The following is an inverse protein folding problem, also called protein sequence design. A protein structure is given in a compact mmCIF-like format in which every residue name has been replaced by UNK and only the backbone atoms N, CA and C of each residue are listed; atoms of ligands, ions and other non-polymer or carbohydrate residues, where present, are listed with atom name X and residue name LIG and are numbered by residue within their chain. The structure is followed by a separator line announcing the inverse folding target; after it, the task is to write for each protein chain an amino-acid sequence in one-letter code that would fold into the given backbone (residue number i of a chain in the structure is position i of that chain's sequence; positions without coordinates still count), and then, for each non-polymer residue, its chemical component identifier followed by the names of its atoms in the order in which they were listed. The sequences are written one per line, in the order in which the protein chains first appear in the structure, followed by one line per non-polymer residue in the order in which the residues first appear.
data_IF_092473419922
#
_entry.id   IF_092473419922
#
_cell.length_a   1.000
_cell.length_b   1.000
_cell.length_c   1.000
_cell.angle_alpha   90.00
_cell.angle_beta   90.00
_cell.angle_gamma   90.00
#
_symmetry.space_group_name_H-M   'P 1'
#
loop_
_entity.id
_entity.type
_entity.pdbx_description
1 polymer ?
#
# COMPACT_ATOMS: atom_id res chain seq x y z
N UNK A 1 4.84 14.82 5.73
CA UNK A 1 5.56 14.53 5.29
C UNK A 1 6.88 14.09 5.50
N UNK A 2 7.40 15.13 6.49
CA UNK A 2 8.42 14.84 7.49
C UNK A 2 9.13 13.50 7.78
N UNK A 3 8.32 12.80 8.46
CA UNK A 3 8.12 11.53 9.07
C UNK A 3 8.64 10.53 7.37
N UNK A 4 8.10 10.68 6.28
CA UNK A 4 8.36 9.93 5.36
C UNK A 4 7.45 8.39 5.68
N UNK A 5 8.37 7.07 5.18
CA UNK A 5 8.53 5.81 5.65
C UNK A 5 8.46 5.58 6.79
N UNK A 6 8.44 6.14 7.87
CA UNK A 6 8.34 5.60 9.37
C UNK A 6 7.34 6.10 9.95
N UNK A 7 6.12 6.53 9.34
CA UNK A 7 4.63 6.56 9.66
C UNK A 7 3.92 5.08 9.36
N UNK A 8 4.75 4.70 8.14
CA UNK A 8 3.67 3.41 8.00
C UNK A 8 4.76 2.40 9.33
N UNK A 9 6.12 2.29 9.46
CA UNK A 9 6.86 1.90 10.57
C UNK A 9 6.43 2.04 12.00
N UNK A 10 5.91 3.39 12.37
CA UNK A 10 5.24 3.90 13.45
C UNK A 10 3.78 2.94 13.54
N UNK A 11 3.27 3.07 12.32
CA UNK A 11 1.89 2.48 12.54
C UNK A 11 1.64 0.66 12.62
N UNK A 12 2.74 0.08 12.04
CA UNK A 12 2.70 -1.72 11.84
C UNK A 12 3.42 -1.48 13.52
N UNK A 13 4.36 -1.10 14.48
CA UNK A 13 4.61 -0.87 15.86
C UNK A 13 3.64 -1.13 16.50
N UNK A 14 2.85 -0.19 16.30
CA UNK A 14 1.42 0.38 17.58
C UNK A 14 0.49 -0.76 17.19
N UNK A 15 0.12 -1.26 15.83
CA UNK A 15 -1.39 -1.80 15.50
C UNK A 15 -0.99 -3.09 15.06
N UNK A 16 0.15 -3.78 14.76
CA UNK A 16 0.48 -5.00 14.14
C UNK A 16 1.19 -5.79 14.97
N UNK A 17 0.79 -7.27 15.33
CA UNK A 17 1.56 -7.85 16.29
C UNK A 17 2.21 -9.67 15.29
N UNK A 18 3.20 -9.69 14.97
CA UNK A 18 3.92 -10.63 14.37
C UNK A 18 5.35 -11.03 15.30
N UNK A 19 6.21 -12.12 14.83
CA UNK A 19 7.12 -12.45 15.21
C UNK A 19 8.44 -12.10 14.39
N UNK A 20 8.00 -11.29 13.65
CA UNK A 20 9.34 -10.63 12.57
C UNK A 20 8.23 -10.14 11.99
N UNK A 21 8.96 -8.66 11.87
CA UNK A 21 8.59 -7.22 11.28
C UNK A 21 9.72 -7.09 10.02
N UNK A 22 9.31 -6.78 8.51
CA UNK A 22 9.93 -6.12 7.64
C UNK A 22 9.28 -5.02 7.02
N UNK A 23 10.33 -4.00 6.76
CA UNK A 23 9.92 -3.01 6.29
C UNK A 23 10.94 -2.46 4.42
N UNK A 24 10.45 -2.10 3.81
CA UNK A 24 11.33 -2.15 2.15
C UNK A 24 10.12 -0.67 1.74
N UNK A 25 10.88 -0.44 0.74
CA UNK A 25 10.82 0.93 0.08
C UNK A 25 9.99 0.25 -1.35
N UNK A 26 9.22 0.70 -2.27
CA UNK A 26 8.21 0.68 -3.09
C UNK A 26 9.16 -0.22 -4.35
N UNK A 27 10.33 0.43 -4.85
CA UNK A 27 11.43 0.22 -5.35
C UNK A 27 12.46 -0.83 -4.51
N UNK A 28 12.66 -0.83 -3.41
CA UNK A 28 13.57 -0.99 -2.97
C UNK A 28 13.15 -2.83 -1.95
N UNK A 29 13.78 -3.82 -2.23
CA UNK A 29 13.91 -4.66 -1.70
C UNK A 29 14.95 -5.94 -1.40
N UNK A 30 15.01 -6.34 -0.30
CA UNK A 30 16.33 -7.12 0.11
C UNK A 30 16.13 -8.28 -0.80
N UNK A 31 17.52 -8.85 -1.61
CA UNK A 31 17.78 -10.03 -2.65
C UNK A 31 17.79 -11.41 -1.27
N UNK A 32 17.07 -12.58 -1.34
CA UNK A 32 17.41 -13.75 -0.64
C UNK A 32 18.22 -14.14 -1.92
N UNK A 33 18.61 -14.43 -2.53
CA UNK A 33 19.72 -15.15 -3.71
C UNK A 33 20.79 -15.41 -2.46
N UNK A 34 21.74 -16.50 -3.46
CA UNK A 34 22.24 -17.17 -2.18
C UNK A 34 24.00 -16.46 -2.19
N UNK A 35 24.10 -15.49 -3.83
CA UNK A 35 24.95 -14.82 -3.98
C UNK A 35 24.76 -13.09 -4.18
N UNK A 36 25.96 -12.43 -4.10
CA UNK A 36 25.35 -11.19 -4.32
C UNK A 36 25.87 -10.62 -6.36
N UNK A 37 25.25 -10.16 -6.81
CA UNK A 37 24.91 -9.76 -8.27
C UNK A 37 25.89 -8.24 -8.42
N UNK A 38 26.91 -8.22 -9.19
CA UNK A 38 27.17 -6.32 -9.43
C UNK A 38 25.95 -5.64 -9.15
N UNK A 39 26.31 -4.70 -8.17
CA UNK A 39 26.24 -3.31 -7.88
C UNK A 39 26.42 -2.30 -8.37
N UNK A 40 25.43 -1.05 -8.32
CA UNK A 40 26.13 -0.20 -8.42
C UNK A 40 27.23 0.39 -7.61
N UNK A 41 27.99 2.07 -7.37
CA UNK A 41 28.79 2.40 -6.15
C UNK A 41 28.37 2.60 -4.85
N UNK A 42 26.81 2.08 -5.03
CA UNK A 42 26.07 1.87 -3.25
C UNK A 42 26.00 0.29 -3.55
N UNK A 43 26.57 -0.76 -3.77
CA UNK A 43 26.35 -1.79 -3.89
C UNK A 43 25.15 -2.01 -3.94
N UNK A 44 24.19 -1.72 -4.78
CA UNK A 44 22.84 -2.02 -5.03
C UNK A 44 22.68 -2.27 -6.53
N UNK A 45 22.28 -3.65 -6.24
CA UNK A 45 21.65 -4.17 -7.85
C UNK A 45 20.26 -3.20 -8.58
N UNK A 46 20.75 -2.80 -9.79
CA UNK A 46 19.86 -1.95 -10.47
C UNK A 46 19.09 -2.61 -11.62
N UNK A 47 17.94 -2.80 -11.15
CA UNK A 47 16.79 -3.60 -12.59
C UNK A 47 15.98 -2.54 -12.98
N UNK A 48 15.61 -2.86 -14.19
CA UNK A 48 14.56 -1.86 -14.68
C UNK A 48 13.33 -1.73 -14.10
N UNK A 49 12.83 -3.14 -14.44
CA UNK A 49 11.33 -3.36 -13.97
C UNK A 49 11.08 -4.72 -12.90
N UNK A 50 10.64 -4.14 -12.11
CA UNK A 50 9.53 -5.27 -11.13
C UNK A 50 8.70 -5.93 -11.74
N UNK A 51 9.07 -7.33 -12.03
CA UNK A 51 8.48 -8.45 -12.79
C UNK A 51 8.61 -9.65 -12.60
N UNK A 52 7.43 -10.61 -12.99
CA UNK A 52 7.61 -12.12 -12.51
C UNK A 52 8.89 -12.75 -12.03
N UNK A 53 9.63 -12.49 -13.05
CA UNK A 53 10.98 -13.25 -13.80
C UNK A 53 11.97 -12.07 -12.57
N UNK A 54 12.27 -10.95 -12.37
CA UNK A 54 13.18 -10.44 -11.73
C UNK A 54 13.05 -10.73 -9.97
N UNK A 55 11.41 -11.11 -9.86
CA UNK A 55 11.18 -11.45 -8.66
C UNK A 55 11.49 -12.85 -8.18
N UNK A 56 11.56 -13.52 -9.21
CA UNK A 56 11.86 -14.87 -8.80
C UNK A 56 13.25 -14.95 -8.93
N UNK A 57 14.28 -14.22 -9.78
CA UNK A 57 15.41 -14.12 -9.66
C UNK A 57 15.95 -14.16 -8.32
N UNK A 58 15.49 -12.92 -7.75
CA UNK A 58 15.55 -12.31 -6.22
C UNK A 58 15.30 -13.36 -5.46
N UNK A 59 14.38 -14.06 -5.66
CA UNK A 59 13.63 -15.10 -4.61
C UNK A 59 12.81 -14.89 -3.89
N UNK A 60 12.00 -13.36 -4.35
CA UNK A 60 11.13 -12.35 -3.34
C UNK A 60 10.17 -13.50 -3.27
N UNK A 61 9.74 -15.04 -3.97
CA UNK A 61 8.53 -15.44 -3.70
C UNK A 61 8.97 -16.70 -3.04
N UNK A 62 9.81 -17.09 -2.54
CA UNK A 62 10.37 -18.24 -2.53
C UNK A 62 10.32 -18.25 -0.61
N UNK A 63 8.68 -18.30 -0.31
CA UNK A 63 8.55 -18.09 0.76
C UNK A 63 8.84 -19.19 1.67
N UNK A 64 9.41 -20.57 1.35
CA UNK A 64 9.99 -21.62 2.43
C UNK A 64 11.56 -21.23 2.45
N UNK A 65 11.93 -20.43 1.54
CA UNK A 65 13.27 -20.06 1.73
C UNK A 65 13.43 -18.74 2.58
N UNK A 66 12.80 -18.04 2.15
CA UNK A 66 12.50 -16.90 2.83
C UNK A 66 12.56 -17.24 4.73
N UNK A 67 11.10 -17.52 4.68
CA UNK A 67 10.71 -18.24 6.02
C UNK A 67 11.81 -19.26 6.96
N UNK A 68 12.78 -20.15 6.33
CA UNK A 68 13.91 -20.44 6.86
C UNK A 68 14.99 -19.71 6.92
N UNK A 69 15.71 -18.72 6.43
CA UNK A 69 16.50 -17.56 6.77
C UNK A 69 16.08 -16.79 7.68
N UNK A 70 14.97 -16.26 7.75
CA UNK A 70 14.53 -14.83 8.65
C UNK A 70 14.81 -15.65 9.75
N UNK A 71 14.05 -17.22 9.98
CA UNK A 71 13.72 -17.68 11.13
C UNK A 71 15.47 -17.67 12.52
N UNK A 72 16.49 -17.99 11.13
CA UNK A 72 17.90 -18.03 11.40
C UNK A 72 18.66 -17.25 11.98
N UNK A 73 17.58 -15.55 11.87
CA UNK A 73 18.57 -14.62 12.49
C UNK A 73 17.68 -13.33 13.23
N UNK A 74 18.11 -12.84 13.64
CA UNK A 74 17.25 -11.99 14.45
C UNK A 74 16.96 -10.57 14.04
N UNK A 75 18.12 -10.21 13.21
CA UNK A 75 17.85 -9.26 12.20
C UNK A 75 18.61 -9.58 10.66
N UNK A 76 18.15 -9.32 9.66
CA UNK A 76 18.46 -9.27 8.16
C UNK A 76 18.65 -7.94 7.35
N UNK A 77 19.64 -7.33 7.06
CA UNK A 77 19.42 -5.36 6.87
C UNK A 77 20.64 -5.78 5.50
N UNK A 78 20.08 -4.49 4.54
CA UNK A 78 20.38 -4.19 3.69
C UNK A 78 22.09 -4.06 3.54
N UNK A 79 23.19 -4.46 2.96
CA UNK A 79 24.36 -4.57 2.95
C UNK A 79 25.11 -2.77 2.80
N UNK A 80 25.75 -2.94 3.40
CA UNK A 80 26.38 -1.34 3.55
C UNK A 80 27.45 -1.42 2.56
N UNK A 81 27.27 0.21 2.06
CA UNK A 81 28.31 0.25 1.25
C UNK A 81 29.48 0.95 1.69
N UNK A 82 31.00 0.55 0.58
CA UNK A 82 31.97 1.62 0.77
C UNK A 82 31.85 3.32 0.53
N UNK A 83 31.90 4.45 1.25
CA UNK A 83 31.49 5.46 0.72
C UNK A 83 32.51 6.15 -0.15
N UNK A 84 33.95 5.76 -0.20
CA UNK A 84 35.13 5.80 -0.66
C UNK A 84 35.28 5.47 -2.02
N UNK A 85 34.12 4.12 -2.38
CA UNK A 85 34.33 3.90 -4.02
C UNK A 85 32.91 4.30 -4.96
N UNK A 86 32.06 5.41 -3.99
CA UNK A 86 31.01 6.12 -4.82
C UNK A 86 31.93 7.21 -6.29
N UNK A 87 31.97 7.18 -7.40
CA UNK A 87 32.63 7.90 -8.70
C UNK A 87 31.87 8.87 -8.62
N UNK A 88 30.13 8.97 -8.55
CA UNK A 88 29.57 9.80 -8.97
C UNK A 88 29.49 11.42 -8.28
N UNK A 89 29.99 10.94 -6.96
CA UNK A 89 30.40 12.44 -6.74
C UNK A 89 31.77 12.26 -5.78
N UNK A 90 32.35 13.44 -5.81
CA UNK A 90 33.82 13.36 -4.67
C UNK A 90 33.48 12.03 -3.50
N UNK A 91 34.58 11.43 -3.59
CA UNK A 91 34.39 10.31 -2.69
C UNK A 91 34.49 11.01 -0.88
N UNK A 92 33.90 9.96 -0.12
CA UNK A 92 33.74 10.83 1.24
C UNK A 92 34.77 9.49 1.97
N UNK A 93 35.43 10.04 3.05
CA UNK A 93 36.21 8.98 3.84
C UNK A 93 34.82 8.66 5.05
N UNK A 94 34.25 8.88 5.33
CA UNK A 94 33.63 8.61 6.64
C UNK A 94 32.09 8.60 5.69
N UNK A 95 31.28 8.11 6.94
CA UNK A 95 29.64 8.38 7.00
C UNK A 95 29.46 9.80 7.40
N UNK A 96 30.13 10.73 8.41
CA UNK A 96 29.87 11.82 9.09
C UNK A 96 30.48 13.00 7.27
N UNK A 97 31.43 12.45 6.63
CA UNK A 97 31.52 13.28 5.66
C UNK A 97 30.85 13.26 4.37
N UNK A 98 30.22 12.16 4.63
CA UNK A 98 29.01 11.72 3.23
C UNK A 98 27.93 13.01 3.91
N UNK A 99 27.39 12.56 5.36
CA UNK A 99 26.06 13.13 5.70
C UNK A 99 26.19 14.55 5.38
N UNK A 100 27.19 15.28 6.01
CA UNK A 100 27.56 17.11 6.45
C UNK A 100 28.14 17.47 4.68
N UNK A 101 28.01 16.71 3.85
CA UNK A 101 28.56 17.27 2.57
C UNK A 101 27.05 16.91 1.77
N UNK A 102 25.78 16.40 2.17
CA UNK A 102 24.84 16.42 1.40
C UNK A 102 23.26 17.15 1.66
N UNK A 103 24.34 18.62 1.51
CA UNK A 103 23.44 20.04 1.70
C UNK A 103 22.01 20.15 1.18
N UNK A 104 22.10 19.33 0.36
CA UNK A 104 20.89 19.01 -0.89
C UNK A 104 19.56 18.47 -0.19
N UNK A 105 19.89 17.63 0.37
CA UNK A 105 19.07 16.61 1.39
C UNK A 105 18.73 17.14 2.65
N UNK A 106 19.93 17.63 3.51
CA UNK A 106 19.69 17.77 4.96
C UNK A 106 20.88 19.18 5.23
N UNK A 107 20.14 20.02 6.31
CA UNK A 107 21.28 20.78 6.83
C UNK A 107 22.09 20.20 7.97
N UNK A 108 23.35 21.01 8.02
CA UNK A 108 24.20 20.16 9.05
C UNK A 108 24.02 20.47 10.15
N UNK A 109 23.18 21.56 10.17
CA UNK A 109 22.62 21.80 11.75
C UNK A 109 21.96 21.24 12.25
N UNK A 110 20.98 20.11 11.07
CA UNK A 110 20.06 19.26 11.51
C UNK A 110 20.41 18.04 11.96
N UNK A 111 21.98 17.57 11.51
CA UNK A 111 22.98 16.58 12.25
C UNK A 111 23.29 16.40 13.54
N UNK A 112 23.91 18.09 13.62
CA UNK A 112 24.54 18.14 15.11
C UNK A 112 22.93 18.24 16.06
N UNK A 113 21.74 19.14 15.67
CA UNK A 113 20.55 18.58 16.89
C UNK A 113 20.52 16.89 17.07
N UNK A 114 20.73 15.95 15.95
CA UNK A 114 20.56 14.81 16.01
C UNK A 114 21.68 14.23 17.00
N UNK A 115 22.47 14.47 16.92
CA UNK A 115 24.07 13.97 17.95
C UNK A 115 23.74 14.34 18.96
N UNK A 116 23.28 15.33 19.70
CA UNK A 116 23.15 16.46 20.47
C UNK A 116 21.61 15.41 21.56
N UNK A 117 20.40 15.22 20.50
CA UNK A 117 19.48 14.63 20.84
C UNK A 117 19.86 13.16 21.67
N UNK A 118 20.88 12.23 20.64
CA UNK A 118 21.17 10.83 20.90
C UNK A 118 22.19 11.00 22.33
N UNK A 119 22.96 12.30 22.38
CA UNK A 119 23.87 12.46 23.51
C UNK A 119 23.19 12.21 24.79
N UNK A 120 21.88 13.31 24.95
CA UNK A 120 21.41 13.39 26.07
C UNK A 120 20.34 12.25 26.29
N UNK A 121 19.71 11.82 25.66
CA UNK A 121 18.75 10.80 25.69
C UNK A 121 18.90 9.35 25.38
N UNK A 122 19.98 8.54 24.96
CA UNK A 122 20.41 7.42 24.67
C UNK A 122 21.93 7.37 24.19
N UNK A 123 22.87 7.87 26.00
CA UNK A 123 24.00 7.50 25.96
C UNK A 123 24.81 6.38 25.91
N UNK A 124 24.06 5.34 26.07
CA UNK A 124 24.39 3.71 25.57
C UNK A 124 24.38 3.82 23.53
N UNK A 125 24.42 4.70 22.92
CA UNK A 125 24.60 4.38 21.53
C UNK A 125 25.91 5.63 21.18
N UNK A 126 25.90 5.96 21.71
CA UNK A 126 26.75 7.40 21.67
C UNK A 126 28.29 6.81 21.28
N UNK A 127 28.65 5.67 21.94
CA UNK A 127 30.13 4.86 21.51
C UNK A 127 29.78 4.36 19.69
N UNK A 128 28.85 4.11 19.41
CA UNK A 128 28.20 3.19 18.63
C UNK A 128 28.14 4.44 17.40
N UNK A 129 27.35 5.42 17.45
CA UNK A 129 27.59 6.46 16.89
C UNK A 129 28.61 7.34 16.34
N UNK A 130 29.37 7.22 17.19
CA UNK A 130 30.90 7.63 17.41
C UNK A 130 31.69 6.65 16.34
N UNK A 131 31.65 5.60 16.12
CA UNK A 131 32.03 4.58 15.37
C UNK A 131 32.08 4.58 13.79
N UNK A 132 30.39 4.38 14.04
CA UNK A 132 29.40 4.33 12.63
C UNK A 132 30.18 5.65 11.44
N UNK A 133 30.06 6.97 12.81
CA UNK A 133 30.00 8.36 11.62
C UNK A 133 31.44 8.36 11.59
N UNK A 134 32.72 7.61 11.99
CA UNK A 134 34.08 7.80 11.90
C UNK A 134 34.18 6.29 10.65
N UNK A 135 33.29 5.53 10.19
CA UNK A 135 33.22 4.80 9.19
C UNK A 135 33.13 5.14 8.06
N UNK A 136 33.92 4.21 7.00
CA UNK A 136 33.51 4.76 5.99
C UNK A 136 32.44 3.51 4.68
N UNK A 137 31.56 2.96 6.37
CA UNK A 137 31.03 1.74 5.54
C UNK A 137 29.00 2.26 6.27
N UNK A 138 28.54 3.04 5.18
CA UNK A 138 27.33 3.18 5.48
C UNK A 138 25.67 2.68 5.11
N UNK A 139 25.24 2.04 6.01
CA UNK A 139 24.03 1.55 5.80
C UNK A 139 22.92 2.70 6.10
N UNK A 140 22.08 2.72 4.68
CA UNK A 140 21.20 3.56 4.32
C UNK A 140 19.42 2.89 3.66
N UNK A 141 19.12 3.13 3.08
CA UNK A 141 17.39 2.60 2.53
C UNK A 141 16.60 1.80 3.31
N UNK A 142 16.89 1.73 4.93
CA UNK A 142 15.83 1.62 5.83
C UNK A 142 15.11 0.54 5.23
N UNK A 143 15.74 -0.64 4.56
CA UNK A 143 15.49 -1.97 4.58
C UNK A 143 16.16 -2.75 5.21
N UNK A 144 15.24 -3.69 6.08
CA UNK A 144 14.80 -4.62 6.77
C UNK A 144 14.11 -5.68 7.35
N UNK A 145 14.33 -7.17 7.37
CA UNK A 145 13.96 -7.88 8.37
C UNK A 145 14.09 -7.93 10.10
N UNK A 146 13.21 -7.87 11.25
CA UNK A 146 13.81 -8.31 12.31
C UNK A 146 12.73 -8.81 13.28
N UNK A 147 13.24 -9.68 14.10
CA UNK A 147 12.82 -10.09 14.69
C UNK A 147 12.21 -9.09 15.77
N UNK A 148 10.61 -9.68 16.29
CA UNK A 148 9.95 -8.95 16.98
C UNK A 148 10.57 -8.08 18.59
N UNK A 149 11.42 -8.61 19.18
CA UNK A 149 12.19 -8.62 20.48
C UNK A 149 13.22 -7.13 19.78
N UNK A 150 13.69 -7.14 18.86
CA UNK A 150 14.70 -6.14 18.26
C UNK A 150 13.97 -5.35 17.67
N UNK A 151 12.75 -5.17 16.86
CA UNK A 151 11.82 -4.11 16.14
C UNK A 151 11.29 -3.51 17.41
N UNK A 152 10.89 -3.79 18.15
CA UNK A 152 10.06 -3.34 19.69
C UNK A 152 11.21 -2.76 20.35
N UNK A 153 12.68 -3.12 20.11
CA UNK A 153 13.34 -2.25 20.69
C UNK A 153 14.19 -1.18 20.21
N UNK A 154 14.08 -1.43 19.19
CA UNK A 154 14.68 0.18 17.79
C UNK A 154 13.73 0.97 17.62
N UNK A 155 12.21 0.85 17.55
CA UNK A 155 11.54 1.60 17.64
C UNK A 155 10.70 2.31 18.49
N UNK A 156 11.30 1.85 20.07
CA UNK A 156 11.37 3.22 20.83
C UNK A 156 12.57 3.70 20.91
N UNK A 157 13.59 3.59 20.44
CA UNK A 157 14.90 4.39 20.94
C UNK A 157 14.84 5.24 19.40
N UNK A 158 14.06 4.95 18.41
CA UNK A 158 13.99 5.57 16.75
C UNK A 158 13.08 6.61 16.87
N UNK A 159 12.03 6.55 17.48
CA UNK A 159 10.37 7.36 18.06
C UNK A 159 10.92 8.09 18.59
N UNK A 160 11.56 7.66 20.12
CA UNK A 160 11.90 8.82 21.49
C UNK A 160 12.66 9.73 20.75
N UNK A 161 13.87 9.57 19.74
CA UNK A 161 14.51 10.38 19.06
C UNK A 161 13.71 11.23 17.89
N UNK A 162 13.33 10.66 17.05
CA UNK A 162 12.46 11.48 15.98
C UNK A 162 11.32 11.95 16.36
N UNK A 163 10.76 12.30 17.41
CA UNK A 163 9.84 13.05 17.83
C UNK A 163 10.39 14.40 18.51
N UNK A 164 11.80 13.66 19.36
CA UNK A 164 11.90 14.98 20.06
C UNK A 164 12.89 15.75 18.80
N UNK A 165 13.66 14.80 18.06
CA UNK A 165 13.96 16.14 16.97
C UNK A 165 13.36 17.07 16.31
N UNK A 166 12.26 16.18 15.94
CA UNK A 166 10.50 16.86 15.23
C UNK A 166 10.40 18.27 16.17
N UNK A 167 10.25 18.26 17.76
CA UNK A 167 10.07 19.38 18.19
C UNK A 167 10.85 20.68 18.30
N UNK A 168 12.70 19.85 17.97
CA UNK A 168 13.59 20.95 18.69
C UNK A 168 13.85 21.64 17.51
N UNK A 169 13.96 20.59 16.28
CA UNK A 169 14.18 21.45 14.63
C UNK A 169 13.29 21.84 13.67
N UNK A 170 13.15 23.49 13.90
CA UNK A 170 12.04 23.96 12.86
C UNK A 170 12.98 23.84 11.51
N UNK A 171 11.43 23.58 10.68
CA UNK A 171 11.70 23.52 9.18
C UNK A 171 10.75 24.65 8.79
N UNK A 172 10.52 25.73 8.59
CA UNK A 172 10.06 26.68 8.77
C UNK A 172 10.54 27.69 7.13
N UNK A 173 10.10 27.71 6.30
CA UNK A 173 10.76 27.93 5.10
C UNK A 173 11.78 27.13 4.75
N UNK A 174 11.60 25.78 4.89
CA UNK A 174 12.48 24.91 4.20
C UNK A 174 11.73 24.04 2.97
N UNK A 175 12.04 24.26 1.88
CA UNK A 175 11.66 23.73 1.01
C UNK A 175 12.08 22.15 0.61
N UNK A 176 11.31 21.77 -1.02
CA UNK A 176 11.28 20.54 -1.12
C UNK A 176 12.35 18.76 -0.33
N UNK A 177 13.39 18.97 -0.41
CA UNK A 177 14.11 17.40 0.25
C UNK A 177 13.82 17.56 1.79
N UNK A 178 14.37 19.05 1.83
CA UNK A 178 14.80 19.74 3.49
C UNK A 178 13.53 19.28 4.24
N UNK A 179 12.34 19.04 3.84
CA UNK A 179 11.09 19.07 4.42
C UNK A 179 11.36 17.73 4.64
N UNK A 180 11.89 16.94 4.01
CA UNK A 180 12.29 15.35 4.79
C UNK A 180 13.48 15.43 6.01
N UNK A 181 13.82 16.07 6.19
CA UNK A 181 14.73 16.57 8.07
C UNK A 181 14.58 15.07 8.34
N UNK A 182 13.34 15.07 9.32
CA UNK A 182 13.26 14.03 9.77
C UNK A 182 13.54 12.57 10.00
N UNK A 183 12.91 12.50 8.09
CA UNK A 183 12.96 11.13 7.55
C UNK A 183 14.56 10.80 7.46
N UNK A 184 15.26 11.70 7.16
CA UNK A 184 16.69 11.35 6.89
C UNK A 184 17.33 11.41 8.38
N UNK A 185 16.88 11.94 9.40
CA UNK A 185 17.55 11.76 10.58
C UNK A 185 16.94 10.32 11.18
N UNK A 186 16.32 9.44 10.62
CA UNK A 186 15.74 8.04 10.85
C UNK A 186 16.57 7.15 9.80
N UNK A 187 17.05 7.78 9.20
CA UNK A 187 18.31 6.95 8.15
C UNK A 187 19.40 7.18 8.59
N UNK A 188 19.94 7.78 9.61
CA UNK A 188 21.23 7.95 10.62
C UNK A 188 20.85 6.81 11.63
N UNK A 189 19.52 7.63 11.85
CA UNK A 189 19.26 6.67 13.74
C UNK A 189 19.56 4.77 13.22
N UNK A 190 18.66 4.84 11.77
CA UNK A 190 18.77 3.28 11.35
C UNK A 190 20.15 2.61 11.66
N UNK A 191 21.31 3.30 10.69
CA UNK A 191 22.62 3.17 10.50
C UNK A 191 23.17 2.66 11.93
N UNK A 192 23.12 4.02 13.05
CA UNK A 192 23.63 3.85 14.03
C UNK A 192 23.31 2.36 14.83
N UNK A 193 21.74 2.11 15.28
CA UNK A 193 21.02 1.42 15.42
C UNK A 193 21.81 -0.22 15.05
N UNK A 194 21.88 -0.14 13.85
CA UNK A 194 22.06 -1.45 13.26
C UNK A 194 23.64 -1.53 13.43
N UNK A 195 24.43 -0.26 13.31
CA UNK A 195 26.32 -0.80 14.04
C UNK A 195 26.42 -0.95 15.33
N UNK A 196 25.46 -0.72 16.24
CA UNK A 196 25.57 -1.09 17.88
C UNK A 196 25.12 -2.59 17.46
N UNK A 197 23.99 -3.29 17.10
CA UNK A 197 23.64 -4.77 17.39
C UNK A 197 24.31 -5.25 16.51
N UNK A 198 25.43 -5.08 15.51
CA UNK A 198 26.30 -5.83 14.73
C UNK A 198 27.65 -6.01 15.52
N UNK A 199 28.03 -4.75 16.75
CA UNK A 199 29.00 -4.75 16.79
C UNK A 199 29.22 -4.81 18.64
N UNK A 200 28.29 -4.57 19.65
CA UNK A 200 28.27 -4.05 20.77
C UNK A 200 27.32 -5.41 21.16
N UNK A 201 26.58 -5.95 20.37
CA UNK A 201 25.61 -7.29 20.95
C UNK A 201 25.62 -8.34 20.30
N UNK A 202 25.28 -9.69 21.01
CA UNK A 202 25.42 -10.70 20.20
C UNK A 202 24.46 -11.39 19.36
N UNK A 203 23.67 -10.23 18.94
CA UNK A 203 22.46 -10.13 17.83
C UNK A 203 23.51 -11.32 16.56
N UNK A 204 22.16 -12.31 15.69
CA UNK A 204 22.21 -12.93 14.77
C UNK A 204 21.92 -12.45 13.91
N UNK A 205 23.26 -11.46 13.12
CA UNK A 205 22.80 -10.62 11.64
C UNK A 205 23.26 -10.66 10.43
N UNK A 206 22.54 -10.62 9.53
CA UNK A 206 22.86 -11.04 8.21
C UNK A 206 22.63 -9.65 7.02
N UNK A 207 23.63 -9.77 6.29
CA UNK A 207 23.35 -8.67 4.91
C UNK A 207 22.77 -9.42 4.13
N UNK A 208 22.18 -8.59 3.65
CA UNK A 208 21.59 -9.12 2.00
C UNK A 208 21.69 -7.93 0.89
N UNK A 209 22.12 -8.25 -0.21
CA UNK A 209 21.74 -7.03 -1.31
C UNK A 209 20.40 -6.65 -1.08
N UNK A 210 20.81 -5.18 -1.88
CA UNK A 210 18.97 -4.36 -1.93
C UNK A 210 19.34 -4.60 -3.26
N UNK A 211 17.99 -5.01 -4.08
CA UNK A 211 17.26 -4.90 -5.35
C UNK A 211 17.10 -3.13 -5.51
N UNK A 212 17.34 -2.34 -6.46
CA UNK A 212 16.36 -1.24 -6.83
C UNK A 212 15.52 -1.29 -8.06
N UNK A 213 13.99 -1.70 -8.40
CA UNK A 213 13.81 -2.01 -10.06
C UNK A 213 13.37 0.18 -9.71
N UNK A 214 13.27 0.14 -11.17
CA UNK A 214 13.92 1.53 -11.90
C UNK A 214 12.03 1.66 -11.87
N UNK A 215 11.03 0.88 -12.06
CA UNK A 215 9.67 0.77 -12.80
C UNK A 215 9.15 -0.28 -11.98
N UNK A 216 8.30 0.29 -11.10
CA UNK A 216 7.20 -0.72 -10.20
C UNK A 216 5.61 -0.30 -10.48
N UNK A 217 5.83 0.24 -11.38
CA UNK A 217 4.35 0.63 -12.36
C UNK A 217 4.14 -0.73 -13.28
N UNK A 218 2.41 -1.21 -13.63
CA UNK A 218 2.02 -1.86 -14.38
C UNK A 218 2.68 -2.32 -15.64
N UNK A 219 3.90 -3.05 -15.47
CA UNK A 219 4.53 -3.87 -16.54
C UNK A 219 3.34 -4.94 -16.46
N UNK A 220 3.12 -5.66 -17.91
CA UNK A 220 2.25 -6.25 -17.93
C UNK A 220 2.16 -8.09 -17.34
N UNK A 221 3.76 -8.16 -17.33
CA UNK A 221 4.29 -9.06 -16.46
C UNK A 221 3.70 -8.97 -14.86
N UNK A 222 3.48 -7.62 -13.97
CA UNK A 222 3.62 -7.41 -12.56
C UNK A 222 1.49 -7.90 -12.71
N UNK A 223 0.92 -7.86 -13.25
CA UNK A 223 -0.25 -8.03 -13.98
C UNK A 223 -0.49 -9.22 -13.70
N UNK A 224 0.39 -10.61 -14.37
CA UNK A 224 0.54 -11.50 -14.57
C UNK A 224 0.73 -12.30 -13.24
N UNK A 225 1.80 -11.64 -12.41
CA UNK A 225 2.20 -11.68 -11.38
C UNK A 225 0.75 -11.30 -10.11
N UNK A 226 0.20 -10.65 -10.42
CA UNK A 226 -1.11 -10.17 -9.31
C UNK A 226 -2.22 -11.36 -9.38
N UNK A 227 -2.20 -12.03 -10.83
CA UNK A 227 -3.13 -13.17 -11.27
C UNK A 227 -2.36 -14.28 -10.54
N UNK A 228 -1.26 -14.23 -10.55
CA UNK A 228 -1.07 -15.78 -10.29
C UNK A 228 -0.57 -16.00 -8.54
N UNK A 229 -0.33 -14.80 -8.23
CA UNK A 229 -0.80 -14.85 -6.37
C UNK A 229 -2.38 -14.67 -6.20
N UNK A 230 -3.11 -14.02 -6.90
CA UNK A 230 -4.69 -14.85 -6.62
C UNK A 230 -5.13 -16.22 -7.07
N UNK A 231 -4.30 -16.48 -7.96
CA UNK A 231 -4.71 -18.19 -8.68
C UNK A 231 -3.98 -19.18 -7.79
N UNK A 232 -3.45 -18.72 -6.71
CA UNK A 232 -3.15 -19.93 -5.34
C UNK A 232 -4.54 -19.93 -4.52
N UNK A 233 -4.89 -19.43 -4.83
CA UNK A 233 -6.51 -19.11 -3.93
C UNK A 233 -7.43 -20.60 -4.77
N UNK A 234 -7.60 -21.17 -4.44
CA UNK A 234 -8.26 -22.68 -4.69
C UNK A 234 -9.65 -21.99 -5.68
N UNK A 235 -9.61 -21.80 -6.74
CA UNK A 235 -10.81 -21.59 -7.58
C UNK A 235 -12.38 -21.66 -7.13
N UNK A 236 -12.76 -20.37 -6.26
CA UNK A 236 -14.28 -20.95 -5.49
C UNK A 236 -14.96 -20.61 -6.85
N UNK A 237 -15.75 -21.55 -7.12
CA UNK A 237 -16.98 -21.53 -8.39
C UNK A 237 -18.41 -20.23 -7.86
N UNK A 238 -17.93 -19.84 -7.02
CA UNK A 238 -18.42 -18.32 -6.35
C UNK A 238 -18.71 -17.40 -7.00
N UNK A 239 -20.10 -16.66 -6.66
CA UNK A 239 -20.36 -15.54 -7.83
C UNK A 239 -21.21 -14.34 -6.80
N UNK A 240 -20.37 -13.44 -6.52
CA UNK A 240 -21.17 -12.79 -5.86
C UNK A 240 -21.04 -10.87 -6.20
N UNK A 241 -22.43 -10.45 -6.34
CA UNK A 241 -22.73 -9.29 -6.73
C UNK A 241 -23.06 -8.62 -5.18
N UNK A 242 -22.27 -7.68 -5.32
CA UNK A 242 -22.01 -6.26 -3.70
C UNK A 242 -23.09 -5.68 -4.21
N UNK A 243 -24.42 -5.19 -3.21
CA UNK A 243 -25.09 -4.39 -3.50
C UNK A 243 -25.09 -3.66 -2.09
N UNK A 244 -24.14 -2.18 -2.84
CA UNK A 244 -24.71 -1.14 -1.66
C UNK A 244 -26.04 -0.46 -1.70
N UNK A 245 -25.97 -0.57 -0.38
CA UNK A 245 -27.33 0.11 0.61
C UNK A 245 -26.67 1.57 0.94
N UNK A 246 -27.79 2.60 0.91
CA UNK A 246 -27.38 3.96 2.06
C UNK A 246 -27.42 3.39 4.00
N UNK A 247 -26.98 3.98 4.55
CA UNK A 247 -27.38 3.66 5.58
C UNK A 247 -28.55 3.64 5.93
N UNK A 248 -28.98 5.02 6.07
CA UNK A 248 -30.27 5.70 6.41
C UNK A 248 -31.79 5.20 5.74
N UNK A 249 -31.67 3.90 5.01
CA UNK A 249 -32.89 3.46 4.42
C UNK A 249 -32.81 2.04 4.92
N UNK A 250 -33.92 1.82 4.55
CA UNK A 250 -34.30 0.38 4.76
C UNK A 250 -34.99 -0.05 3.27
N UNK A 251 -33.89 -0.59 2.93
CA UNK A 251 -34.33 -1.20 1.23
C UNK A 251 -34.54 -2.60 1.33
N UNK A 252 -35.45 -2.71 0.36
CA UNK A 252 -35.65 -4.44 -0.07
C UNK A 252 -34.27 -5.20 -0.65
N UNK A 253 -34.18 -5.96 -0.30
CA UNK A 253 -33.03 -6.96 -1.01
C UNK A 253 -33.69 -8.28 -1.87
N UNK A 254 -32.51 -8.65 -2.67
CA UNK A 254 -32.86 -9.89 -3.45
C UNK A 254 -31.98 -11.27 -2.93
N UNK A 255 -33.74 -12.30 -2.20
CA UNK A 255 -33.02 -13.01 -1.61
C UNK A 255 -32.28 -13.99 -2.69
N UNK A 256 -31.86 -14.31 -3.64
CA UNK A 256 -30.65 -14.80 -4.22
C UNK A 256 -29.38 -14.85 -3.87
N UNK A 257 -28.45 -16.22 -3.90
CA UNK A 257 -27.03 -16.66 -2.68
C UNK A 257 -26.00 -15.84 -3.52
N UNK A 258 -26.34 -15.14 -5.45
CA UNK A 258 -25.61 -14.14 -5.69
C UNK A 258 -25.61 -13.18 -5.12
N UNK A 259 -26.75 -12.41 -4.48
CA UNK A 259 -26.64 -10.81 -4.32
C UNK A 259 -26.11 -10.51 -2.53
N UNK A 260 -25.03 -10.37 -2.25
CA UNK A 260 -24.62 -9.93 -1.43
C UNK A 260 -24.34 -8.42 -1.08
N UNK A 261 -25.57 -8.20 0.24
CA UNK A 261 -26.04 -6.76 0.77
C UNK A 261 -25.21 -6.21 1.74
N UNK A 262 -24.84 -5.17 1.46
CA UNK A 262 -23.71 -4.26 2.65
C UNK A 262 -24.23 -2.68 2.44
N UNK A 263 -24.61 -2.13 3.86
CA UNK A 263 -24.68 -1.18 4.21
C UNK A 263 -23.38 -0.29 4.05
N UNK A 264 -22.96 1.11 2.94
CA UNK A 264 -22.45 1.54 2.63
C UNK A 264 -22.40 2.90 4.27
N UNK A 265 -21.02 3.05 3.97
CA UNK A 265 -20.66 4.20 5.11
C UNK A 265 -20.75 3.83 6.85
N UNK A 266 -20.97 2.57 7.02
CA UNK A 266 -21.30 1.57 8.18
C UNK A 266 -20.49 2.01 9.26
N UNK A 267 -19.04 2.60 9.07
CA UNK A 267 -18.07 2.84 10.29
C UNK A 267 -18.36 3.62 10.68
N UNK A 268 -19.06 4.99 9.87
CA UNK A 268 -19.18 6.61 10.55
C UNK A 268 -21.02 6.42 11.23
N UNK A 269 -21.68 5.70 11.04
CA UNK A 269 -22.87 5.50 12.00
C UNK A 269 -23.13 4.39 12.70
N UNK A 270 -23.42 4.94 13.77
CA UNK A 270 -24.17 3.84 15.18
C UNK A 270 -25.45 3.30 14.80
N UNK A 271 -25.42 2.22 13.81
CA UNK A 271 -27.17 1.78 13.59
C UNK A 271 -26.72 0.28 13.76
N UNK A 272 -27.94 -0.18 14.59
CA UNK A 272 -28.42 -1.37 14.15
C UNK A 272 -28.49 -2.22 12.77
N UNK A 273 -27.82 -2.53 12.29
CA UNK A 273 -27.82 -3.27 10.75
C UNK A 273 -28.17 -4.32 10.81
N UNK A 274 -29.14 -4.47 9.73
CA UNK A 274 -30.61 -5.61 9.59
C UNK A 274 -29.17 -6.26 8.31
N UNK A 275 -28.28 -5.75 8.04
CA UNK A 275 -27.44 -6.26 6.73
C UNK A 275 -25.57 -6.17 6.97
N UNK A 276 -24.94 -6.82 6.19
CA UNK A 276 -23.20 -6.62 6.98
C UNK A 276 -23.20 -4.74 6.65
N UNK A 277 -21.93 -4.23 7.47
CA UNK A 277 -21.23 -3.37 7.00
C UNK A 277 -20.02 -3.37 6.15
N UNK A 278 -19.98 -2.10 5.43
CA UNK A 278 -18.47 -1.98 4.87
C UNK A 278 -17.15 -1.55 5.45
N UNK A 279 -17.66 -2.07 7.32
CA UNK A 279 -16.73 -1.16 8.20
C UNK A 279 -15.82 -2.45 8.78
N UNK A 280 -15.88 -3.68 7.98
CA UNK A 280 -15.06 -4.86 8.53
C UNK A 280 -13.90 -5.05 7.85
N UNK A 281 -13.47 -5.99 8.42
CA UNK A 281 -11.61 -5.91 7.56
C UNK A 281 -11.05 -4.84 7.46
N UNK A 282 -10.49 -5.40 5.98
CA UNK A 282 -9.81 -4.15 5.71
C UNK A 282 -10.93 -3.00 4.58
N UNK A 283 -10.84 -1.99 4.77
CA UNK A 283 -12.32 -1.06 4.16
C UNK A 283 -11.72 0.01 4.52
N UNK A 284 -12.75 0.87 3.94
CA UNK A 284 -12.84 2.80 3.90
C UNK A 284 -14.15 3.43 4.14
N UNK A 285 -14.68 2.89 5.10
CA UNK A 285 -15.92 2.53 4.95
C UNK A 285 -16.10 4.41 6.07
N UNK A 286 -15.16 4.88 6.62
CA UNK A 286 -15.25 6.37 7.05
C UNK A 286 -15.23 7.68 5.77
N UNK A 287 -14.75 6.62 4.48
CA UNK A 287 -14.67 8.10 3.49
C UNK A 287 -15.71 7.23 2.88
N UNK A 288 -16.77 6.70 3.06
CA UNK A 288 -17.79 6.43 2.11
C UNK A 288 -18.83 7.88 1.45
N UNK A 289 -18.44 8.85 2.68
CA UNK A 289 -19.07 10.46 1.92
C UNK A 289 -18.03 10.90 0.60
N UNK A 290 -17.66 10.63 0.26
CA UNK A 290 -16.35 10.71 -0.34
C UNK A 290 -16.81 9.70 -2.01
N UNK A 291 -16.50 8.34 -1.40
CA UNK A 291 -16.79 7.72 -2.56
C UNK A 291 -17.86 6.66 -2.52
N UNK A 292 -18.71 7.24 -1.86
CA UNK A 292 -19.86 6.50 -1.93
C UNK A 292 -19.98 5.09 -1.85
N UNK A 293 -21.17 4.22 -3.11
CA UNK A 293 -21.00 3.13 -3.00
C UNK A 293 -19.35 2.38 -3.27
N UNK A 294 -18.68 3.29 -4.16
CA UNK A 294 -17.22 2.10 -4.18
C UNK A 294 -16.50 2.20 -2.91
N UNK A 295 -16.96 2.63 -1.40
CA UNK A 295 -16.70 1.56 0.04
C UNK A 295 -16.62 0.46 -0.27
N UNK A 296 -18.18 -0.04 -0.84
CA UNK A 296 -18.54 -1.47 -0.68
C UNK A 296 -17.68 -2.29 -1.61
N UNK A 297 -17.12 -1.39 -2.72
CA UNK A 297 -16.27 -2.08 -4.10
C UNK A 297 -15.35 -2.74 -3.01
N UNK A 298 -14.62 -1.64 -2.60
CA UNK A 298 -13.33 -1.60 -1.97
C UNK A 298 -13.14 -2.36 -1.14
N UNK A 299 -14.00 -2.97 -0.09
CA UNK A 299 -14.55 -3.99 0.89
C UNK A 299 -14.30 -5.17 0.16
N UNK A 300 -15.35 -5.56 -0.72
CA UNK A 300 -15.03 -6.84 -1.42
C UNK A 300 -14.09 -6.77 -2.31
N UNK A 301 -13.13 -5.81 -3.00
CA UNK A 301 -11.76 -6.40 -3.41
C UNK A 301 -10.91 -6.69 -2.21
N UNK A 302 -11.05 -6.37 -0.88
CA UNK A 302 -9.92 -6.51 -0.07
C UNK A 302 -10.56 -7.77 0.90
N UNK A 303 -11.56 -8.58 0.92
CA UNK A 303 -12.29 -9.11 1.97
C UNK A 303 -12.80 -10.40 1.43
N UNK A 304 -13.38 -10.37 0.23
CA UNK A 304 -14.07 -11.19 -0.62
C UNK A 304 -12.95 -11.90 -1.52
N UNK A 305 -13.38 -13.50 -1.22
CA UNK A 305 -12.77 -14.75 -2.03
C UNK A 305 -13.62 -15.47 -2.96
N UNK A 306 -13.69 -14.79 -4.24
CA UNK A 306 -14.73 -14.94 -5.46
C UNK A 306 -13.92 -14.87 -6.87
N UNK A 307 -14.37 -15.96 -7.62
CA UNK A 307 -14.43 -15.63 -9.09
C UNK A 307 -14.87 -14.65 -9.74
N UNK A 308 -15.69 -14.51 -9.75
CA UNK A 308 -16.61 -13.33 -10.32
C UNK A 308 -17.58 -12.21 -9.09
N UNK A 309 -17.01 -11.23 -9.87
CA UNK A 309 -17.10 -10.12 -8.72
C UNK A 309 -18.43 -9.34 -9.46
N UNK A 310 -19.63 -9.07 -8.95
CA UNK A 310 -20.11 -7.70 -9.48
C UNK A 310 -20.43 -6.68 -8.48
N UNK A 311 -20.99 -5.21 -8.70
CA UNK A 311 -21.48 -4.42 -7.97
C UNK A 311 -22.63 -3.94 -8.54
N UNK A 312 -22.99 -3.19 -8.24
CA UNK A 312 -24.52 -3.12 -7.97
C UNK A 312 -25.22 -2.22 -6.62
N UNK A 313 -25.86 -0.79 -7.26
CA UNK A 313 -26.85 0.31 -6.45
C UNK A 313 -27.80 -0.52 -6.17
N UNK A 314 -28.61 -0.27 -5.08
CA UNK A 314 -29.61 -1.18 -4.18
C UNK A 314 -31.31 -0.29 -4.94
N UNK A 315 -30.69 -0.39 -6.07
CA UNK A 315 -32.03 0.57 -6.96
C UNK A 315 -31.37 0.60 -8.68
N UNK A 316 -30.29 0.13 -8.62
CA UNK A 316 -29.79 -0.91 -10.55
C UNK A 316 -29.90 -1.73 -10.28
N UNK A 317 -29.79 -2.57 -11.00
CA UNK A 317 -30.02 -4.23 -11.43
C UNK A 317 -29.60 -4.54 -12.76
N UNK A 318 -28.46 -5.21 -13.10
CA UNK A 318 -28.74 -5.81 -14.46
C UNK A 318 -29.98 -6.45 -14.45
N UNK A 319 -30.39 -6.56 -15.52
CA UNK A 319 -31.50 -7.86 -15.82
C UNK A 319 -30.68 -9.02 -16.59
N UNK A 320 -31.31 -9.86 -16.32
CA UNK A 320 -31.14 -11.58 -16.98
C UNK A 320 -31.85 -12.02 -17.34
N UNK A 321 -32.86 -11.43 -17.11
CA UNK A 321 -33.81 -11.87 -18.21
C UNK A 321 -33.53 -11.79 -20.12
N UNK A 322 -33.86 -13.02 -20.76
CA UNK A 322 -33.95 -13.08 -22.03
C UNK A 322 -35.14 -12.39 -22.99
N UNK A 323 -35.76 -11.60 -22.06
CA UNK A 323 -37.12 -10.84 -22.76
C UNK A 323 -36.80 -9.32 -22.83
N UNK A 324 -36.79 -8.94 -23.65
CA UNK A 324 -36.55 -7.40 -24.44
C UNK A 324 -38.13 -6.39 -23.40
N UNK A 325 -37.73 -5.66 -22.81
CA UNK A 325 -38.26 -4.11 -22.28
C UNK A 325 -38.13 -3.10 -22.61
N UNK A 326 -39.42 -2.00 -22.40
CA UNK A 326 -39.22 -1.32 -23.40
C UNK A 326 -38.30 0.20 -22.04
N UNK A 327 -37.39 0.77 -22.65
CA UNK A 327 -36.25 1.19 -22.02
C UNK A 327 -36.68 3.30 -21.89
N UNK A 328 -36.20 3.73 -21.43
CA UNK A 328 -36.54 5.24 -21.21
C UNK A 328 -35.07 5.83 -22.12
N UNK A 329 -35.47 6.80 -22.54
CA UNK A 329 -34.88 8.00 -23.35
C UNK A 329 -33.33 7.64 -23.07
N UNK A 330 -32.76 7.39 -21.87
CA UNK A 330 -31.58 6.86 -20.95
C UNK A 330 -30.98 5.65 -21.09
N UNK A 331 -31.70 4.34 -21.89
CA UNK A 331 -31.31 3.05 -22.20
C UNK A 331 -31.85 2.56 -21.07
N UNK A 332 -32.14 2.84 -20.02
CA UNK A 332 -32.72 1.92 -18.93
C UNK A 332 -34.50 1.81 -18.80
N UNK A 333 -34.53 0.62 -18.09
CA UNK A 333 -35.75 0.38 -17.32
C UNK A 333 -36.23 0.87 -15.98
N UNK A 334 -37.29 1.71 -16.23
CA UNK A 334 -37.70 2.27 -14.75
C UNK A 334 -38.86 1.01 -14.29
N UNK A 335 -38.71 0.84 -13.06
CA UNK A 335 -39.80 -0.05 -12.40
C UNK A 335 -40.08 0.40 -11.10
N UNK A 336 -41.19 0.82 -10.85
CA UNK A 336 -41.85 1.13 -9.62
C UNK A 336 -41.49 1.02 -8.00
N UNK A 337 -41.14 -0.48 -7.72
CA UNK A 337 -40.86 -1.11 -7.00
C UNK A 337 -39.90 -2.65 -7.20
N UNK A 338 -39.11 -3.09 -6.27
CA UNK A 338 -38.38 -3.65 -6.08
C UNK A 338 -39.37 -5.05 -5.30
N UNK A 339 -39.70 -6.25 -5.82
CA UNK A 339 -40.92 -6.80 -5.62
C UNK A 339 -40.76 -8.47 -6.14
N UNK A 340 -40.88 -9.58 -5.53
CA UNK A 340 -41.09 -10.69 -6.01
C UNK A 340 -41.84 -10.50 -7.61
N UNK A 341 -42.59 -10.12 -8.26
CA UNK A 341 -42.79 -9.88 -9.39
C UNK A 341 -41.35 -9.31 -10.33
N UNK A 342 -41.35 -8.27 -9.80
CA UNK A 342 -40.03 -7.46 -10.36
C UNK A 342 -38.92 -8.21 -10.78
N UNK A 343 -38.90 -8.84 -9.67
CA UNK A 343 -37.14 -9.83 -9.59
C UNK A 343 -37.48 -10.87 -10.35
N UNK A 344 -38.73 -11.90 -10.25
CA UNK A 344 -39.13 -12.67 -11.38
C UNK A 344 -38.43 -12.09 -12.77
N UNK A 345 -39.47 -11.26 -12.75
CA UNK A 345 -39.63 -10.38 -14.52
C UNK A 345 -38.37 -10.25 -15.23
N UNK A 346 -36.98 -9.84 -14.18
CA UNK A 346 -35.94 -9.48 -14.88
C UNK A 346 -34.94 -10.52 -14.36
N UNK A 347 -35.41 -11.90 -13.74
CA UNK A 347 -34.59 -13.17 -13.93
C UNK A 347 -33.95 -12.74 -12.59
N UNK A 348 -33.53 -12.18 -11.64
CA UNK A 348 -33.16 -11.81 -10.36
C UNK A 348 -33.46 -12.95 -9.39
N UNK A 349 -34.16 -13.80 -9.50
CA UNK A 349 -34.28 -15.11 -8.73
C UNK A 349 -33.63 -16.65 -9.34
N UNK A 350 -33.16 -16.04 -10.02
CA UNK A 350 -32.78 -17.52 -11.20
C UNK A 350 -31.70 -17.69 -10.89
N UNK A 351 -30.69 -18.22 -10.15
CA UNK A 351 -29.70 -18.24 -9.88
C UNK A 351 -28.49 -19.65 -10.86
N UNK A 352 -29.14 -20.22 -11.30
CA UNK A 352 -28.39 -21.19 -13.29
C UNK A 352 -28.23 -20.50 -13.72
N UNK A 353 -29.50 -19.33 -14.59
CA UNK A 353 -29.47 -18.58 -15.45
C UNK A 353 -28.56 -17.62 -15.06
N UNK A 354 -28.09 -16.80 -14.21
CA UNK A 354 -27.73 -15.71 -14.08
C UNK A 354 -25.86 -16.52 -13.98
N UNK A 355 -25.65 -17.46 -13.03
CA UNK A 355 -24.09 -18.12 -13.62
C UNK A 355 -24.06 -18.65 -15.03
N UNK A 356 -24.91 -18.97 -15.21
CA UNK A 356 -24.63 -19.28 -17.02
C UNK A 356 -24.50 -18.28 -17.91
N UNK A 357 -25.22 -16.89 -17.62
CA UNK A 357 -24.67 -15.85 -18.54
C UNK A 357 -23.40 -14.74 -18.22
N UNK A 358 -23.09 -15.09 -16.92
CA UNK A 358 -22.23 -14.37 -16.18
C UNK A 358 -20.63 -14.95 -17.03
N UNK A 359 -20.89 -16.08 -16.47
CA UNK A 359 -19.48 -17.50 -17.15
C UNK A 359 -19.00 -17.28 -18.59
N UNK A 360 -20.03 -16.77 -19.04
CA UNK A 360 -19.58 -16.66 -20.49
C UNK A 360 -18.88 -15.27 -21.00
N UNK A 361 -19.01 -14.35 -20.07
CA UNK A 361 -17.92 -13.23 -20.55
C UNK A 361 -17.35 -12.56 -18.99
N UNK A 362 -15.81 -11.98 -19.68
CA UNK A 362 -14.99 -11.21 -18.82
C UNK A 362 -15.37 -10.15 -17.96
N UNK A 363 -16.39 -9.24 -18.84
CA UNK A 363 -17.24 -7.99 -18.53
C UNK A 363 -18.25 -7.77 -18.67
N UNK A 364 -19.53 -7.41 -17.82
CA UNK A 364 -20.66 -7.57 -17.86
C UNK A 364 -21.13 -5.76 -17.28
N UNK A 365 -21.87 -4.83 -18.36
CA UNK A 365 -21.70 -3.71 -18.04
C UNK A 365 -23.21 -3.15 -18.29
N UNK A 366 -23.98 -2.48 -17.83
CA UNK A 366 -25.21 -1.38 -18.35
C UNK A 366 -25.14 -1.22 -20.20
N UNK A 367 -26.21 -1.02 -20.53
CA UNK A 367 -25.88 -0.48 -22.18
C UNK A 367 -25.46 0.57 -22.33
N UNK A 368 -24.59 0.97 -23.19
CA UNK A 368 -24.52 2.72 -23.32
C UNK A 368 -25.28 3.33 -23.69
N UNK A 369 -25.49 4.17 -22.86
CA UNK A 369 -26.50 5.61 -23.54
C UNK A 369 -25.60 6.52 -24.42
N UNK A 370 -26.72 7.23 -25.42
CA UNK A 370 -26.46 8.79 -25.70
C UNK A 370 -26.55 9.50 -24.71
N UNK A 371 -25.54 10.31 -24.91
CA UNK A 371 -25.70 12.10 -23.78
C UNK A 371 -25.55 13.24 -24.66
N UNK A 372 -26.26 13.61 -24.60
CA UNK A 372 -25.88 14.69 -25.60
C UNK A 372 -25.28 15.80 -24.98
N UNK A 373 -24.11 16.42 -25.45
CA UNK A 373 -23.05 16.91 -24.73
C UNK A 373 -23.42 18.21 -23.86
N UNK A 374 -24.45 18.74 -24.37
CA UNK A 374 -25.32 19.81 -23.69
C UNK A 374 -25.99 19.32 -21.94
N UNK A 375 -26.74 18.01 -21.81
CA UNK A 375 -26.97 17.64 -21.17
C UNK A 375 -26.00 16.92 -20.09
N UNK A 376 -24.91 16.66 -20.54
CA UNK A 376 -23.68 16.19 -19.50
C UNK A 376 -22.99 17.66 -18.84
N UNK A 377 -23.18 18.79 -19.84
CA UNK A 377 -22.12 19.95 -19.60
C UNK A 377 -23.70 20.42 -18.36
N UNK A 378 -24.33 20.94 -18.53
CA UNK A 378 -25.35 21.62 -17.80
C UNK A 378 -26.73 21.13 -17.29
N UNK A 379 -26.78 19.33 -17.34
CA UNK A 379 -28.24 18.53 -16.91
C UNK A 379 -27.70 19.02 -15.40
N UNK A 380 -27.72 19.41 -14.17
CA UNK A 380 -27.59 19.78 -12.95
C UNK A 380 -26.70 20.44 -12.42
N UNK A 381 -27.23 20.79 -11.12
CA UNK A 381 -26.22 21.37 -9.80
C UNK A 381 -25.31 20.66 -9.84
N UNK A 382 -24.17 19.61 -10.16
CA UNK A 382 -23.74 19.05 -9.96
C UNK A 382 -22.32 18.55 -11.02
N UNK A 383 -22.11 20.21 -11.89
CA UNK A 383 -20.74 20.71 -12.38
C UNK A 383 -19.69 20.33 -11.83
N UNK A 384 -19.48 20.23 -10.65
CA UNK A 384 -18.07 20.34 -10.06
C UNK A 384 -17.32 19.10 -10.89
N UNK A 385 -18.10 18.07 -10.55
CA UNK A 385 -17.64 16.31 -10.62
C UNK A 385 -17.14 16.36 -12.66
N UNK A 386 -17.46 17.27 -13.34
CA UNK A 386 -17.16 17.44 -14.82
C UNK A 386 -15.80 17.91 -14.49
N UNK A 387 -15.52 19.27 -14.36
CA UNK A 387 -14.67 19.98 -14.24
C UNK A 387 -13.14 19.01 -13.40
N UNK A 388 -13.30 18.42 -12.64
CA UNK A 388 -12.81 17.13 -12.20
C UNK A 388 -12.18 16.12 -13.09
N UNK A 389 -13.00 15.67 -13.91
CA UNK A 389 -13.04 14.83 -14.89
C UNK A 389 -12.15 15.28 -15.79
N UNK A 390 -12.23 16.44 -16.50
CA UNK A 390 -11.26 17.32 -17.54
C UNK A 390 -9.84 17.54 -17.00
N UNK A 391 -9.94 18.10 -15.33
CA UNK A 391 -8.37 18.10 -14.46
C UNK A 391 -8.07 16.97 -14.26
N UNK A 392 -8.81 15.62 -14.57
CA UNK A 392 -7.89 14.32 -14.18
C UNK A 392 -7.79 13.86 -15.89
N UNK A 393 -8.03 14.26 -17.08
CA UNK A 393 -7.61 14.00 -18.04
C UNK A 393 -6.40 14.76 -18.15
N UNK A 394 -6.17 15.71 -18.21
CA UNK A 394 -4.89 17.04 -18.76
C UNK A 394 -3.90 16.26 -17.80
N UNK A 395 -3.84 15.55 -16.79
CA UNK A 395 -3.11 15.11 -15.72
C UNK A 395 -2.48 13.37 -16.45
N UNK A 396 -3.42 12.80 -17.08
CA UNK A 396 -2.83 11.38 -17.60
C UNK A 396 -2.66 11.69 -19.05
N UNK A 397 -2.53 12.92 -19.51
CA UNK A 397 -1.92 12.43 -21.05
C UNK A 397 -1.27 13.51 -20.86
#
# INVERSE_FOLDING_TARGET
ISFCEYTVQYWAWKNYDADYYGLCHYRRYLSFMDSFMPGNDYDVRMENNLSVRTAELYQLFNKSKMEKEISSYDVIVGKAFDTTKITRVRPRNSVKELWYASRNLVDPIAIDTLIKIIEDRHPELVESMNEYFASKYYRGYNCFVMSKKIFNEYNKVLFDILFEFDKQFDTTGYEGNKLRATGYMGEIVYGVYMWYLQHHTDCRFLERQIVYFKNTEADPDANTLAQRTLSYKKPNDDIKIFVSHRMDLDSAVIGNRIFENYKCNAGSARCFLKMNGDDTGDNISDLAKYFSELSVQYWAWKNADVNYYGLCHYRRYLSFSNKKFDQCSRGYIIENMLNEESIEKYGLNDYDNMAKQIKKYDLITGGSMDVDEMDFLFGGKRAHCIKDIFMIQEHLF
#
